data_IF_254295082076
#
_entry.id   IF_254295082076
#
_cell.length_a   1.000
_cell.length_b   1.000
_cell.length_c   1.000
_cell.angle_alpha   90.00
_cell.angle_beta   90.00
_cell.angle_gamma   90.00
#
_symmetry.space_group_name_H-M   'P 1'
#
loop_
_entity.id
_entity.type
_entity.pdbx_description
1 polymer ?
#
# COMPACT_ATOMS: atom_id res chain seq x y z
N UNK A 1 14.20 -3.18 3.24
CA UNK A 1 13.18 -2.38 3.49
C UNK A 1 12.79 -2.14 4.54
N UNK A 2 13.67 -2.52 5.57
CA UNK A 2 13.43 -3.19 7.19
C UNK A 2 13.54 -1.71 8.23
N UNK A 3 13.94 -1.03 7.20
CA UNK A 3 14.24 0.17 8.09
C UNK A 3 12.42 1.40 7.91
N UNK A 4 11.73 0.72 7.03
CA UNK A 4 10.50 1.57 6.86
C UNK A 4 9.71 1.28 7.85
N UNK A 5 9.22 2.36 8.64
CA UNK A 5 8.22 2.03 9.98
C UNK A 5 6.76 2.51 10.03
N UNK A 6 6.52 3.24 8.60
CA UNK A 6 4.95 3.85 8.13
C UNK A 6 4.98 3.88 6.90
N UNK A 7 4.08 3.22 6.29
CA UNK A 7 3.39 3.44 4.76
C UNK A 7 2.14 4.07 4.56
N UNK A 8 1.62 5.11 3.60
CA UNK A 8 0.45 5.59 3.56
C UNK A 8 0.00 5.28 2.15
N UNK A 9 -0.86 4.31 2.14
CA UNK A 9 -1.24 3.90 0.29
C UNK A 9 -2.73 4.92 -0.11
N UNK A 10 -2.26 5.42 -1.13
CA UNK A 10 -3.58 5.79 -1.65
C UNK A 10 -4.03 4.93 -3.00
N UNK A 11 -5.38 4.82 -2.91
CA UNK A 11 -6.28 3.95 -3.93
C UNK A 11 -6.94 4.81 -4.97
N UNK A 12 -6.88 4.52 -5.90
CA UNK A 12 -8.20 5.66 -7.04
C UNK A 12 -9.54 4.71 -6.87
N UNK A 13 -8.97 3.12 -6.97
CA UNK A 13 -10.24 2.12 -6.86
C UNK A 13 -9.79 1.03 -5.71
N UNK A 14 -10.98 0.90 -5.01
CA UNK A 14 -10.92 0.21 -3.39
C UNK A 14 -11.13 -1.81 -4.18
N UNK A 15 -11.51 -1.63 -5.50
CA UNK A 15 -11.48 -3.21 -5.89
C UNK A 15 -10.30 -3.53 -5.78
N UNK A 16 -9.27 -2.85 -6.27
CA UNK A 16 -8.28 -2.95 -6.41
C UNK A 16 -6.79 -3.76 -5.10
N UNK A 17 -7.69 -3.51 -3.39
CA UNK A 17 -7.31 -3.48 -2.68
C UNK A 17 -6.68 -4.60 -2.05
N UNK A 18 -7.40 -6.19 -2.48
CA UNK A 18 -7.07 -7.13 -2.59
C UNK A 18 -5.51 -7.57 -2.86
N UNK A 19 -5.61 -7.13 -4.37
CA UNK A 19 -4.43 -7.56 -5.67
C UNK A 19 -3.27 -6.48 -5.04
N UNK A 20 -3.04 -5.56 -4.75
CA UNK A 20 -2.28 -4.39 -3.87
C UNK A 20 -1.93 -5.41 -2.28
N UNK A 21 -2.70 -5.96 -1.96
CA UNK A 21 -2.10 -6.44 -0.36
C UNK A 21 -1.16 -7.46 -0.75
N UNK A 22 -1.72 -8.39 -1.83
CA UNK A 22 -0.71 -9.55 -2.11
C UNK A 22 0.53 -9.05 -2.65
N UNK A 23 0.80 -7.93 -3.34
CA UNK A 23 1.87 -7.29 -3.78
C UNK A 23 2.62 -7.04 -2.25
N UNK A 24 2.15 -6.32 -1.59
CA UNK A 24 2.38 -5.28 -0.45
C UNK A 24 2.98 -6.18 0.68
N UNK A 25 2.30 -7.53 0.45
CA UNK A 25 3.23 -8.67 1.41
C UNK A 25 4.34 -9.45 1.29
N UNK A 26 4.65 -9.65 -0.47
CA UNK A 26 5.56 -10.20 -0.82
C UNK A 26 6.88 -8.92 -0.48
N UNK A 27 6.36 -7.95 -0.48
CA UNK A 27 7.46 -6.82 -0.78
C UNK A 27 8.01 -6.55 0.56
N UNK A 28 7.13 -6.79 1.51
CA UNK A 28 7.53 -6.71 3.46
C UNK A 28 7.65 -7.65 3.87
N UNK A 29 7.68 -8.51 3.25
CA UNK A 29 7.75 -10.17 4.14
C UNK A 29 8.87 -10.39 5.05
N UNK A 30 9.43 -9.11 5.69
CA UNK A 30 9.90 -9.29 6.88
C UNK A 30 9.58 -9.51 8.40
N UNK A 31 9.62 -9.74 9.26
CA UNK A 31 9.52 -9.99 10.74
C UNK A 31 8.79 -8.89 11.12
N UNK A 32 8.72 -7.93 10.96
CA UNK A 32 8.40 -6.26 10.90
C UNK A 32 7.53 -5.70 9.90
N UNK A 33 6.84 -5.97 9.60
CA UNK A 33 6.12 -5.35 8.34
C UNK A 33 5.64 -3.96 9.35
N UNK A 34 6.11 -2.35 8.20
CA UNK A 34 5.95 -1.16 7.93
C UNK A 34 4.27 -0.99 9.21
N UNK A 35 3.76 0.12 9.82
CA UNK A 35 2.19 0.50 10.24
C UNK A 35 1.87 1.08 8.71
N UNK A 36 1.20 0.67 8.38
CA UNK A 36 -0.11 1.07 7.51
C UNK A 36 -1.19 1.97 7.41
N UNK A 37 -1.54 2.79 6.88
CA UNK A 37 -2.51 3.33 6.36
C UNK A 37 -3.23 3.26 4.95
N UNK A 38 -4.52 2.86 4.26
CA UNK A 38 -4.56 2.83 3.16
C UNK A 38 -6.14 3.39 2.95
N UNK A 39 -6.28 4.48 1.95
CA UNK A 39 -7.31 5.15 1.72
C UNK A 39 -7.56 5.12 0.57
N UNK A 40 -9.30 5.58 0.32
CA UNK A 40 -9.60 6.03 -1.21
C UNK A 40 -9.50 7.10 -1.36
N UNK A 41 -9.05 7.62 -2.59
CA UNK A 41 -9.16 9.33 -2.83
C UNK A 41 -9.59 9.16 -4.60
N UNK A 42 -10.00 10.13 -5.14
CA UNK A 42 -10.32 10.65 -6.30
C UNK A 42 -9.59 10.33 -7.44
N UNK A 43 -8.37 10.37 -7.48
CA UNK A 43 -7.27 10.52 -8.06
C UNK A 43 -5.94 10.28 -8.17
N UNK A 44 -4.75 10.25 -8.93
CA UNK A 44 -3.58 10.51 -8.14
C UNK A 44 -2.95 11.90 -9.23
N UNK A 45 -2.21 12.25 -8.69
CA UNK A 45 -1.27 12.75 -9.89
C UNK A 45 -0.65 12.35 -11.26
N UNK A 46 -0.73 12.87 -12.19
CA UNK A 46 -0.67 11.98 -13.72
C UNK A 46 -1.00 11.22 -14.24
N UNK A 47 -2.61 11.43 -13.75
CA UNK A 47 -3.90 10.41 -14.06
C UNK A 47 -3.58 8.44 -13.69
N UNK A 48 -2.58 8.20 -12.67
CA UNK A 48 -2.16 6.97 -12.51
C UNK A 48 -3.20 6.10 -11.23
#
# INVERSE_FOLDING_TARGET
MDTVIKTTCFLTDMSHFPQFNEVYKKFFNGKNPPARSCIAVAGLPKEA
#
